data_IF_356633066588
#
_entry.id   IF_356633066588
#
_cell.length_a   1.000
_cell.length_b   1.000
_cell.length_c   1.000
_cell.angle_alpha   90.00
_cell.angle_beta   90.00
_cell.angle_gamma   90.00
#
_symmetry.space_group_name_H-M   'P 1'
#
loop_
_entity.id
_entity.type
_entity.pdbx_description
1 polymer ?
#
# COMPACT_ATOMS: atom_id res chain seq x y z
N UNK A 1 3.47 0.24 0.73
CA UNK A 1 3.29 1.51 0.43
C UNK A 1 3.61 2.18 -1.04
N UNK A 2 5.38 2.40 -1.38
CA UNK A 2 6.06 2.86 -2.74
C UNK A 2 4.97 2.30 -3.74
N UNK A 3 5.01 1.21 -3.92
CA UNK A 3 4.21 0.82 -5.40
C UNK A 3 3.05 0.78 -5.60
N UNK A 4 1.76 1.16 -4.75
CA UNK A 4 0.88 1.74 -4.81
C UNK A 4 0.08 2.59 -5.88
N UNK A 5 1.01 4.04 -5.98
CA UNK A 5 1.21 5.31 -7.13
C UNK A 5 0.95 4.35 -8.14
N UNK A 6 2.15 3.96 -8.27
CA UNK A 6 2.98 3.71 -9.63
C UNK A 6 1.83 2.69 -10.40
N UNK A 7 1.50 1.34 -9.61
CA UNK A 7 0.26 -0.12 -10.16
C UNK A 7 -1.13 1.12 -10.01
N UNK A 8 -1.47 2.21 -9.75
CA UNK A 8 -2.51 2.74 -9.76
C UNK A 8 -2.22 3.18 -11.43
N UNK A 9 -1.16 3.98 -11.47
CA UNK A 9 -0.78 4.52 -12.75
C UNK A 9 -0.82 3.53 -13.90
N UNK A 10 -0.05 2.37 -13.77
CA UNK A 10 0.07 1.01 -14.68
C UNK A 10 -1.09 0.54 -14.80
N UNK A 11 -2.33 0.46 -14.13
CA UNK A 11 -3.50 0.08 -13.72
C UNK A 11 -4.60 1.28 -15.11
N UNK A 12 -4.51 2.18 -14.97
CA UNK A 12 -5.46 3.17 -15.45
C UNK A 12 -4.22 3.29 -17.25
N UNK A 13 -3.42 2.93 -17.15
CA UNK A 13 -2.29 2.75 -18.92
C UNK A 13 -3.33 1.44 -19.60
N UNK A 14 -3.19 0.07 -18.65
CA UNK A 14 -3.79 -0.67 -19.22
C UNK A 14 -4.97 -0.95 -19.16
N UNK A 15 -5.77 -0.40 -18.24
CA UNK A 15 -7.24 -0.26 -19.01
C UNK A 15 -7.90 0.49 -19.56
N UNK A 16 -7.11 2.10 -20.22
CA UNK A 16 -7.22 2.49 -21.46
C UNK A 16 -6.81 2.29 -22.09
N UNK A 17 -5.40 1.32 -22.77
CA UNK A 17 -5.04 0.39 -23.41
C UNK A 17 -6.29 -1.02 -24.28
N UNK A 18 -6.75 -1.13 -22.77
CA UNK A 18 -7.64 -2.39 -23.44
C UNK A 18 -8.95 -1.62 -24.02
N UNK A 19 -9.33 -0.72 -23.22
CA UNK A 19 -10.64 -0.24 -23.81
C UNK A 19 -10.39 0.22 -25.09
N UNK A 20 -9.40 0.89 -25.82
CA UNK A 20 -9.17 0.85 -27.24
C UNK A 20 -9.47 0.11 -27.97
N UNK A 21 -9.03 -1.19 -27.49
CA UNK A 21 -9.18 -2.77 -27.92
C UNK A 21 -10.35 -3.40 -28.18
N UNK A 22 -11.21 -2.09 -27.84
CA UNK A 22 -12.49 -2.99 -27.48
C UNK A 22 -13.12 -3.65 -26.09
N UNK A 23 -12.57 -3.82 -25.35
CA UNK A 23 -12.75 -4.06 -23.80
C UNK A 23 -13.89 -3.45 -23.16
N UNK A 24 -14.80 -3.79 -22.44
CA UNK A 24 -15.90 -3.80 -22.19
C UNK A 24 -15.63 -4.01 -20.38
N UNK A 25 -15.26 -3.17 -19.46
CA UNK A 25 -15.27 -2.91 -18.25
C UNK A 25 -16.29 -2.69 -17.56
N UNK A 26 -17.67 -2.00 -18.10
CA UNK A 26 -18.87 -1.55 -17.39
C UNK A 26 -20.01 -2.49 -17.78
N UNK A 27 -19.29 -4.05 -18.29
CA UNK A 27 -21.07 -4.60 -18.45
C UNK A 27 -22.03 -4.60 -17.33
N UNK A 28 -23.07 -5.08 -17.59
CA UNK A 28 -24.09 -5.15 -16.40
C UNK A 28 -24.09 -6.93 -15.89
N UNK A 29 -23.76 -7.72 -16.54
CA UNK A 29 -23.30 -9.14 -16.09
C UNK A 29 -22.01 -9.01 -15.26
N UNK A 30 -22.16 -9.57 -14.05
CA UNK A 30 -21.23 -9.57 -13.03
C UNK A 30 -20.21 -10.79 -13.71
N UNK A 31 -20.42 -12.08 -14.35
CA UNK A 31 -19.71 -13.13 -14.97
C UNK A 31 -19.09 -12.59 -15.82
N UNK A 32 -19.17 -11.59 -16.98
CA UNK A 32 -18.98 -11.43 -18.08
C UNK A 32 -17.89 -9.78 -17.70
N UNK A 33 -18.01 -9.18 -16.78
CA UNK A 33 -17.16 -8.19 -16.01
C UNK A 33 -16.21 -9.14 -15.05
N UNK A 34 -16.36 -9.97 -14.84
CA UNK A 34 -15.26 -10.70 -14.14
C UNK A 34 -13.81 -11.18 -15.30
N UNK A 35 -14.71 -11.71 -16.35
CA UNK A 35 -13.67 -12.64 -17.46
C UNK A 35 -13.08 -11.02 -18.22
N UNK A 36 -13.91 -9.86 -18.12
CA UNK A 36 -13.03 -8.91 -18.80
C UNK A 36 -12.01 -7.90 -18.22
N UNK A 37 -12.06 -8.27 -16.94
CA UNK A 37 -10.60 -7.91 -15.74
C UNK A 37 -9.40 -8.72 -15.97
N UNK A 38 -9.80 -10.05 -16.82
CA UNK A 38 -8.29 -11.00 -16.63
C UNK A 38 -7.82 -10.21 -17.65
N UNK A 39 -7.86 -9.73 -19.04
CA UNK A 39 -6.62 -8.90 -19.48
C UNK A 39 -6.04 -7.52 -19.01
N UNK A 40 -6.86 -7.29 -17.64
CA UNK A 40 -6.23 -5.82 -16.79
C UNK A 40 -5.06 -6.71 -15.99
N UNK A 41 -5.72 -7.73 -15.70
CA UNK A 41 -5.34 -8.31 -14.11
C UNK A 41 -3.64 -9.35 -14.83
N UNK A 42 -3.43 -9.79 -15.67
CA UNK A 42 -2.42 -10.82 -15.91
C UNK A 42 -1.35 -9.85 -16.36
N UNK A 43 -1.10 -8.55 -17.05
CA UNK A 43 0.03 -8.01 -17.39
C UNK A 43 -0.17 -7.32 -15.96
N UNK A 44 -1.23 -6.94 -15.30
CA UNK A 44 -0.56 -5.90 -14.26
C UNK A 44 0.27 -7.06 -12.96
N UNK A 45 -0.20 -8.00 -13.10
CA UNK A 45 0.80 -9.15 -12.19
C UNK A 45 2.21 -9.24 -12.59
N UNK A 46 2.32 -9.87 -14.02
CA UNK A 46 3.58 -10.12 -14.73
C UNK A 46 4.04 -9.11 -14.79
N UNK A 47 4.21 -7.36 -15.07
CA UNK A 47 4.77 -6.49 -14.57
C UNK A 47 5.62 -6.39 -12.90
N UNK A 48 4.46 -6.26 -12.07
CA UNK A 48 4.54 -6.15 -10.36
C UNK A 48 5.90 -7.64 -10.47
N UNK A 49 5.44 -8.65 -11.02
CA UNK A 49 6.62 -9.71 -10.40
C UNK A 49 7.90 -9.49 -10.88
N UNK A 50 8.02 -9.20 -12.26
CA UNK A 50 9.34 -8.57 -12.56
C UNK A 50 9.83 -7.37 -12.08
N UNK A 51 9.33 -6.15 -11.65
CA UNK A 51 9.53 -4.99 -11.19
C UNK A 51 10.20 -5.90 -9.38
N UNK A 52 9.37 -6.57 -8.85
CA UNK A 52 10.09 -7.04 -7.74
C UNK A 52 10.95 -7.87 -7.87
N UNK A 53 11.67 -8.18 -8.89
CA UNK A 53 12.78 -9.43 -9.14
C UNK A 53 13.85 -7.96 -9.73
N UNK A 54 13.80 -7.30 -10.55
CA UNK A 54 14.88 -6.24 -10.64
C UNK A 54 15.03 -5.26 -9.26
N UNK A 55 13.72 -5.26 -8.32
CA UNK A 55 14.18 -4.68 -7.22
C UNK A 55 15.06 -5.68 -6.51
N UNK A 56 14.84 -6.63 -6.45
CA UNK A 56 15.22 -7.76 -5.48
C UNK A 56 17.16 -7.40 -5.78
N UNK A 57 16.73 -8.07 -7.48
CA UNK A 57 18.13 -8.15 -7.19
C UNK A 57 18.94 -6.42 -7.38
N UNK A 58 18.32 -5.26 -7.30
CA UNK A 58 18.83 -3.82 -7.35
C UNK A 58 19.51 -4.15 -5.51
N UNK A 59 18.87 -4.47 -4.84
CA UNK A 59 19.08 -4.43 -2.92
C UNK A 59 19.94 -5.14 -3.03
N UNK A 60 20.40 -6.14 -3.55
CA UNK A 60 21.65 -7.29 -3.68
C UNK A 60 22.29 -6.82 -4.29
N UNK A 61 22.61 -6.43 -5.28
CA UNK A 61 23.60 -5.66 -5.55
C UNK A 61 24.63 -4.24 -4.86
N UNK A 62 23.42 -3.90 -3.79
CA UNK A 62 23.71 -2.83 -2.65
C UNK A 62 23.82 -3.19 -1.85
N UNK A 63 24.40 -4.39 -1.63
CA UNK A 63 24.55 -5.25 -0.65
C UNK A 63 23.69 -5.34 0.52
N UNK A 64 22.38 -5.08 0.37
CA UNK A 64 21.42 -4.92 0.88
C UNK A 64 21.16 -6.51 2.07
N UNK A 65 21.48 -6.71 3.02
CA UNK A 65 21.53 -8.15 3.45
C UNK A 65 20.43 -7.74 4.56
N UNK A 66 19.23 -8.58 4.26
CA UNK A 66 18.56 -8.43 5.78
C UNK A 66 19.00 -8.44 7.17
N UNK A 67 18.58 -8.32 8.27
CA UNK A 67 19.17 -8.53 9.25
C UNK A 67 19.28 -7.30 10.51
N UNK A 68 20.12 -7.77 11.72
CA UNK A 68 20.10 -7.12 12.71
C UNK A 68 21.17 -5.69 12.67
N UNK A 69 21.64 -5.19 13.11
CA UNK A 69 22.71 -3.68 13.22
C UNK A 69 22.30 -3.17 12.05
N UNK A 70 20.97 -2.79 11.59
CA UNK A 70 20.87 -1.85 10.54
C UNK A 70 20.89 -0.12 11.04
N UNK A 71 21.34 0.66 10.20
CA UNK A 71 20.68 2.53 11.36
C UNK A 71 19.78 2.89 10.16
N UNK A 72 18.75 3.50 10.65
CA UNK A 72 17.84 3.08 10.15
C UNK A 72 17.71 4.64 9.76
N UNK A 73 17.53 5.56 8.81
CA UNK A 73 17.94 6.85 7.75
C UNK A 73 16.83 7.78 8.30
N UNK A 74 14.95 7.06 8.65
CA UNK A 74 14.34 7.49 9.11
C UNK A 74 14.02 6.85 10.64
N UNK A 75 14.07 7.67 11.30
CA UNK A 75 13.46 7.13 12.92
C UNK A 75 12.28 8.01 13.21
N UNK A 76 11.46 7.12 14.26
CA UNK A 76 10.45 8.06 14.73
C UNK A 76 10.82 9.08 15.72
N UNK A 77 10.89 10.41 15.31
CA UNK A 77 11.09 10.85 17.12
C UNK A 77 9.92 11.15 17.64
N UNK A 78 9.85 11.02 18.80
CA UNK A 78 8.95 11.59 19.44
C UNK A 78 9.04 13.21 20.08
N UNK A 79 8.18 13.85 19.87
CA UNK A 79 7.85 15.41 19.61
C UNK A 79 6.56 15.87 21.20
N UNK A 80 6.87 17.10 21.25
CA UNK A 80 6.27 17.69 22.59
C UNK A 80 4.66 17.85 22.40
N UNK A 81 4.34 17.23 21.04
CA UNK A 81 3.19 16.99 20.62
C UNK A 81 2.40 15.39 21.22
N UNK A 82 2.98 14.73 20.79
CA UNK A 82 3.02 13.24 21.25
C UNK A 82 3.14 13.05 22.72
N UNK A 83 3.81 13.68 23.60
CA UNK A 83 3.69 13.70 24.78
C UNK A 83 2.27 14.33 25.50
N UNK A 84 1.68 15.89 24.58
CA UNK A 84 0.46 16.33 24.65
C UNK A 84 -0.48 15.45 25.13
N UNK A 85 -0.72 14.62 23.57
CA UNK A 85 -1.52 13.67 23.01
C UNK A 85 -1.92 12.26 24.23
N UNK A 86 -0.41 11.87 24.91
CA UNK A 86 -0.18 11.27 25.64
C UNK A 86 -1.01 11.49 26.71
N UNK A 87 -0.89 12.48 27.90
CA UNK A 87 -0.85 12.91 28.86
C UNK A 87 -2.73 12.98 28.23
N UNK A 88 -3.52 13.87 27.44
CA UNK A 88 -4.88 14.14 27.25
C UNK A 88 -5.26 12.25 27.42
N UNK A 89 -5.01 11.58 26.16
CA UNK A 89 -5.29 10.48 26.21
C UNK A 89 -5.51 9.70 28.06
N UNK A 90 -4.25 9.81 28.96
CA UNK A 90 -4.51 9.24 30.10
C UNK A 90 -5.47 10.27 30.77
N UNK A 91 -5.57 11.28 30.82
CA UNK A 91 -6.62 11.92 31.61
C UNK A 91 -8.00 11.94 31.15
N UNK A 92 -8.22 11.57 29.54
CA UNK A 92 -9.73 11.00 29.51
C UNK A 92 -10.31 9.72 30.04
N UNK A 93 -9.00 8.27 29.63
CA UNK A 93 -8.97 7.59 29.79
C UNK A 93 -9.52 7.63 31.90
N UNK A 94 -9.10 8.42 32.38
CA UNK A 94 -9.10 8.62 34.19
C UNK A 94 -10.59 9.24 34.52
N UNK A 95 -10.77 10.25 33.45
CA UNK A 95 -12.21 10.67 33.63
C UNK A 95 -13.17 9.64 32.99
N UNK A 96 -13.37 8.27 32.02
CA UNK A 96 -14.16 7.35 32.24
C UNK A 96 -14.22 6.34 33.42
N UNK A 97 -13.09 6.19 33.55
CA UNK A 97 -12.87 5.36 35.19
C UNK A 97 -13.71 5.97 36.34
N UNK A 98 -13.66 7.31 36.06
CA UNK A 98 -14.13 7.80 37.43
C UNK A 98 -15.87 8.02 37.33
N UNK A 99 -15.99 8.34 36.07
CA UNK A 99 -17.67 8.07 35.86
C UNK A 99 -17.90 6.56 35.73
N UNK A 100 -17.29 6.18 36.00
CA UNK A 100 -18.05 4.63 35.76
C UNK A 100 -17.84 4.33 37.28
N UNK A 101 -17.66 4.45 37.87
CA UNK A 101 -17.10 4.03 39.69
C UNK A 101 -18.32 4.77 40.77
N UNK A 102 -18.13 6.42 40.39
CA UNK A 102 -19.54 6.78 40.72
C UNK A 102 -20.97 6.38 40.34
#
# INVERSE_FOLDING_TARGET
LRFIPTLLDETDKIMKAQMSRGADFESSNIINRAKNLVPLLVPLFVSAFRRADELAMAMEARCYRGGYNRTKMKEAKITKADYIAYVLQVVFLAIIIVTKFI
#
